data_IF_067231144966
#
_entry.id   IF_067231144966
#
_cell.length_a   1.000
_cell.length_b   1.000
_cell.length_c   1.000
_cell.angle_alpha   90.00
_cell.angle_beta   90.00
_cell.angle_gamma   90.00
#
_symmetry.space_group_name_H-M   'P 1'
#
loop_
_entity.id
_entity.type
_entity.pdbx_description
1 polymer ?
#
# COMPACT_ATOMS: atom_id res chain seq x y z
N UNK A 1 3.25 23.18 -26.03
CA UNK A 1 5.01 23.87 -25.44
C UNK A 1 5.46 22.47 -24.86
N UNK A 2 6.73 22.66 -24.55
CA UNK A 2 8.01 22.23 -23.84
C UNK A 2 8.17 22.44 -22.87
N UNK A 3 8.87 21.57 -22.06
CA UNK A 3 9.48 21.81 -20.73
C UNK A 3 10.02 20.67 -20.66
N UNK A 4 9.90 20.26 -18.97
CA UNK A 4 10.99 19.26 -18.51
C UNK A 4 9.61 18.22 -17.98
N UNK A 5 10.06 16.83 -17.61
CA UNK A 5 9.13 15.85 -17.00
C UNK A 5 10.36 15.01 -16.13
N UNK A 6 9.60 14.70 -15.33
CA UNK A 6 9.81 13.01 -14.27
C UNK A 6 8.71 12.17 -14.69
N UNK A 7 9.56 10.64 -14.79
CA UNK A 7 8.49 9.95 -14.64
C UNK A 7 9.32 8.78 -13.91
N UNK A 8 8.39 8.13 -13.08
CA UNK A 8 8.22 7.37 -12.00
C UNK A 8 8.24 5.86 -12.26
N UNK A 9 8.99 4.82 -12.04
CA UNK A 9 8.89 3.41 -12.33
C UNK A 9 9.38 3.06 -10.61
N UNK A 10 8.49 1.48 -10.37
CA UNK A 10 8.79 0.72 -9.67
C UNK A 10 9.42 -0.88 -10.35
N UNK A 11 10.36 -1.08 -9.27
CA UNK A 11 11.11 -2.29 -9.85
C UNK A 11 11.09 -3.52 -8.22
N UNK A 12 10.09 -4.24 -8.28
CA UNK A 12 9.80 -4.98 -7.08
C UNK A 12 11.35 -5.99 -6.68
N UNK A 13 11.69 -6.93 -7.69
CA UNK A 13 13.02 -7.13 -7.66
C UNK A 13 14.14 -6.67 -8.27
N UNK A 14 15.78 -6.94 -7.97
CA UNK A 14 16.72 -6.78 -8.31
C UNK A 14 16.63 -7.68 -10.00
N UNK A 15 17.15 -6.67 -10.94
CA UNK A 15 17.07 -7.43 -12.47
C UNK A 15 18.25 -6.84 -13.24
N UNK A 16 18.75 -7.40 -14.39
CA UNK A 16 19.62 -7.23 -14.61
C UNK A 16 19.16 -6.66 -15.99
N UNK A 17 19.12 -5.55 -16.68
CA UNK A 17 18.81 -5.03 -17.79
C UNK A 17 20.12 -4.67 -19.08
N UNK A 18 20.00 -5.15 -20.22
CA UNK A 18 20.73 -4.48 -20.93
C UNK A 18 20.39 -3.19 -21.45
N UNK A 19 20.96 -2.50 -21.40
CA UNK A 19 20.72 -0.46 -21.68
C UNK A 19 20.95 -0.64 -23.13
N UNK A 20 20.41 -0.81 -24.05
CA UNK A 20 21.11 -0.73 -25.62
C UNK A 20 22.62 -1.18 -25.48
N UNK A 21 23.92 0.35 -25.85
CA UNK A 21 25.20 0.05 -25.99
C UNK A 21 25.71 0.36 -24.71
N UNK A 22 25.48 0.92 -23.68
CA UNK A 22 25.57 1.16 -22.25
C UNK A 22 26.36 0.03 -21.59
N UNK A 23 25.94 -1.28 -22.02
CA UNK A 23 26.42 -2.38 -21.38
C UNK A 23 24.73 -2.66 -20.61
N UNK A 24 25.06 -4.02 -19.67
CA UNK A 24 24.19 -4.73 -18.61
C UNK A 24 24.86 -3.82 -17.43
N UNK A 25 23.30 -3.61 -16.20
CA UNK A 25 23.15 -3.18 -15.30
C UNK A 25 22.66 -4.03 -14.65
N UNK A 26 22.86 -4.17 -13.21
CA UNK A 26 21.85 -4.55 -12.40
C UNK A 26 21.31 -3.44 -11.23
N UNK A 27 20.23 -3.50 -11.52
CA UNK A 27 19.26 -2.84 -11.05
C UNK A 27 18.40 -2.97 -9.85
N UNK A 28 18.82 -2.49 -9.03
CA UNK A 28 17.81 -3.00 -7.40
C UNK A 28 16.57 -2.92 -7.19
N UNK A 29 15.95 -3.64 -6.49
CA UNK A 29 14.37 -3.37 -6.11
C UNK A 29 14.31 -1.84 -5.70
N UNK A 30 13.44 -1.12 -5.96
CA UNK A 30 12.91 -0.02 -5.31
C UNK A 30 12.53 1.20 -6.43
N UNK A 31 12.63 2.57 -6.12
CA UNK A 31 11.93 3.50 -6.93
C UNK A 31 13.05 4.07 -8.08
N UNK A 32 12.37 4.61 -9.36
CA UNK A 32 13.27 5.12 -10.37
C UNK A 32 12.94 5.93 -10.96
N UNK A 33 13.62 7.24 -10.68
CA UNK A 33 13.03 8.78 -11.29
C UNK A 33 13.80 8.94 -12.44
N UNK A 34 13.32 9.10 -13.81
CA UNK A 34 13.97 9.27 -15.20
C UNK A 34 13.38 11.33 -15.19
N UNK A 35 14.67 11.81 -15.80
CA UNK A 35 14.16 12.95 -15.56
C UNK A 35 14.52 13.49 -17.48
N UNK A 36 13.57 13.93 -18.14
CA UNK A 36 14.19 14.04 -19.08
C UNK A 36 13.27 15.13 -19.77
N UNK A 37 13.30 16.06 -20.84
CA UNK A 37 12.65 16.96 -21.66
C UNK A 37 11.87 16.78 -22.67
N UNK A 38 10.92 17.83 -23.16
CA UNK A 38 10.19 17.45 -24.34
C UNK A 38 9.98 19.03 -24.78
N UNK A 39 11.75 19.06 -25.89
CA UNK A 39 11.05 20.17 -27.25
C UNK A 39 10.90 20.06 -28.84
N UNK A 40 10.85 18.77 -28.64
CA UNK A 40 10.15 18.14 -30.52
C UNK A 40 8.54 18.83 -30.62
N UNK A 41 7.84 18.40 -31.40
CA UNK A 41 7.17 18.30 -32.05
C UNK A 41 5.95 17.15 -31.06
N UNK A 42 4.72 17.45 -30.75
CA UNK A 42 3.77 17.08 -29.47
C UNK A 42 4.19 17.25 -28.24
N UNK A 43 4.92 18.04 -27.81
CA UNK A 43 5.29 18.66 -26.29
C UNK A 43 5.24 17.13 -25.36
N UNK A 44 5.10 17.83 -24.12
CA UNK A 44 5.33 16.86 -22.95
C UNK A 44 4.02 15.67 -22.73
N UNK A 45 2.93 16.17 -23.22
CA UNK A 45 1.79 14.86 -23.35
C UNK A 45 2.25 14.08 -24.20
N UNK A 46 2.93 13.61 -25.18
CA UNK A 46 3.76 13.07 -26.51
C UNK A 46 4.78 12.19 -26.00
N UNK A 47 5.84 12.98 -25.14
CA UNK A 47 7.21 12.62 -24.51
C UNK A 47 6.71 11.60 -23.11
N UNK A 48 5.68 12.00 -22.50
CA UNK A 48 5.42 10.80 -21.50
C UNK A 48 4.36 9.97 -21.99
N UNK A 49 3.13 10.24 -23.09
CA UNK A 49 2.61 8.64 -23.76
C UNK A 49 3.58 7.94 -24.37
N UNK A 50 4.50 8.17 -24.82
CA UNK A 50 5.66 7.20 -25.71
C UNK A 50 6.73 6.46 -24.72
N UNK A 51 6.91 7.11 -23.30
CA UNK A 51 7.51 6.35 -22.18
C UNK A 51 6.93 5.40 -21.50
N UNK A 52 5.11 5.80 -21.47
CA UNK A 52 4.42 4.94 -20.76
C UNK A 52 4.43 3.50 -21.89
N UNK A 53 4.17 3.39 -23.02
CA UNK A 53 4.55 2.62 -23.71
C UNK A 53 5.62 1.33 -23.26
N UNK A 54 5.27 0.20 -23.29
CA UNK A 54 5.81 -0.86 -23.50
C UNK A 54 6.24 -1.23 -25.12
N UNK A 55 7.67 -2.00 -25.02
CA UNK A 55 8.33 -2.62 -26.19
C UNK A 55 7.02 -3.97 -26.71
N UNK A 56 6.63 -4.05 -27.57
CA UNK A 56 5.48 -4.74 -28.39
C UNK A 56 4.04 -4.30 -28.64
N UNK A 57 3.86 -3.10 -28.15
CA UNK A 57 3.28 -1.89 -28.79
C UNK A 57 3.69 -1.49 -29.97
N UNK A 58 4.13 -2.01 -30.77
CA UNK A 58 4.61 -1.25 -31.95
C UNK A 58 6.22 0.05 -32.08
N UNK A 59 6.19 -0.07 -30.57
CA UNK A 59 6.99 0.42 -29.77
C UNK A 59 8.75 0.04 -30.21
N UNK A 60 9.52 1.00 -31.10
CA UNK A 60 11.10 0.36 -30.69
C UNK A 60 11.79 1.32 -29.76
N UNK A 61 12.18 0.25 -29.20
CA UNK A 61 13.13 0.65 -27.78
C UNK A 61 14.36 2.18 -28.29
N UNK A 62 14.50 3.02 -28.08
CA UNK A 62 14.95 3.79 -28.55
C UNK A 62 15.97 4.74 -27.37
N UNK A 63 15.27 4.85 -26.69
CA UNK A 63 16.04 5.29 -24.99
C UNK A 63 15.96 4.89 -24.13
N UNK A 64 17.46 4.75 -23.67
CA UNK A 64 17.93 4.14 -22.60
C UNK A 64 17.27 3.80 -21.55
N UNK A 65 16.30 4.82 -20.72
CA UNK A 65 14.67 4.57 -20.16
C UNK A 65 13.74 3.45 -20.56
N UNK A 66 13.73 3.32 -21.84
CA UNK A 66 12.88 2.31 -22.37
C UNK A 66 13.32 0.75 -22.20
N UNK A 67 14.55 0.63 -21.74
CA UNK A 67 14.68 -0.80 -21.54
C UNK A 67 14.47 -0.87 -19.89
N UNK A 68 14.83 0.00 -19.58
CA UNK A 68 14.35 -0.32 -17.60
C UNK A 68 12.73 -0.45 -18.05
N UNK A 69 11.83 0.40 -18.65
CA UNK A 69 10.83 0.35 -18.41
C UNK A 69 9.88 -0.69 -19.02
N UNK A 70 11.22 -1.87 -19.76
CA UNK A 70 10.72 -3.62 -19.98
C UNK A 70 10.32 -4.42 -18.89
N UNK A 71 10.83 -3.78 -17.81
CA UNK A 71 11.39 -4.73 -16.37
C UNK A 71 10.19 -3.73 -15.48
N UNK A 72 9.62 -2.38 -15.49
CA UNK A 72 10.09 -1.53 -14.14
C UNK A 72 8.19 -1.83 -14.45
N UNK A 73 7.20 -0.99 -13.22
CA UNK A 73 5.82 -1.02 -13.50
C UNK A 73 5.98 0.69 -13.14
N UNK A 74 4.69 0.92 -14.41
CA UNK A 74 4.73 2.48 -14.35
C UNK A 74 4.07 3.09 -13.42
N UNK A 75 4.88 4.12 -12.56
CA UNK A 75 3.93 5.09 -11.64
C UNK A 75 3.25 5.86 -11.29
N UNK A 76 3.85 6.74 -12.20
CA UNK A 76 3.22 8.09 -12.80
C UNK A 76 4.39 9.00 -13.63
N UNK A 77 3.90 10.50 -13.68
CA UNK A 77 4.52 10.95 -14.44
C UNK A 77 4.19 13.05 -13.90
N UNK A 78 5.47 13.83 -13.92
CA UNK A 78 5.04 15.28 -13.54
C UNK A 78 5.76 15.88 -14.41
N UNK A 79 4.96 16.72 -14.94
CA UNK A 79 5.39 17.78 -15.73
C UNK A 79 5.60 18.86 -15.43
N UNK A 80 6.47 20.36 -16.36
CA UNK A 80 6.36 21.33 -16.17
C UNK A 80 6.65 21.92 -17.64
N UNK A 81 5.87 23.07 -17.61
CA UNK A 81 5.98 23.44 -19.24
C UNK A 81 6.77 25.25 -19.04
N UNK A 82 7.83 24.70 -19.86
CA UNK A 82 9.17 25.66 -19.51
C UNK A 82 10.06 26.02 -20.35
N UNK A 83 10.13 27.31 -21.24
CA UNK A 83 11.33 27.35 -22.43
C UNK A 83 12.72 27.25 -21.80
N UNK A 84 13.09 27.09 -20.43
CA UNK A 84 14.24 27.25 -19.72
C UNK A 84 14.38 25.33 -20.19
N UNK A 85 15.59 25.14 -19.69
CA UNK A 85 16.37 24.12 -19.39
C UNK A 85 16.49 23.27 -18.29
N UNK A 86 15.44 22.59 -17.64
CA UNK A 86 15.35 21.95 -16.29
C UNK A 86 15.62 20.79 -15.89
N UNK A 87 16.34 19.76 -17.06
CA UNK A 87 16.41 18.79 -16.82
C UNK A 87 17.50 18.42 -16.08
N UNK A 88 18.88 18.87 -16.02
CA UNK A 88 19.92 18.86 -15.30
C UNK A 88 19.54 19.45 -13.66
N UNK A 89 18.92 20.70 -13.67
CA UNK A 89 18.20 21.25 -12.04
C UNK A 89 17.57 20.21 -11.18
N UNK A 90 16.66 19.47 -11.99
CA UNK A 90 15.89 18.38 -11.39
C UNK A 90 16.68 17.48 -11.02
N UNK A 91 17.31 16.91 -11.98
CA UNK A 91 18.48 15.59 -11.75
C UNK A 91 19.31 16.18 -10.72
N UNK A 92 19.66 17.11 -10.35
CA UNK A 92 20.65 17.23 -9.42
C UNK A 92 19.74 17.69 -7.80
N UNK A 93 18.57 18.08 -8.02
CA UNK A 93 17.58 18.41 -6.56
C UNK A 93 16.99 16.60 -6.36
N UNK A 94 16.70 15.77 -7.34
CA UNK A 94 16.42 14.15 -6.69
C UNK A 94 17.69 13.52 -6.92
N UNK A 95 19.24 13.83 -7.13
CA UNK A 95 20.34 13.44 -6.54
C UNK A 95 20.60 13.57 -5.33
N UNK A 96 20.40 14.61 -5.04
CA UNK A 96 20.49 15.48 -3.53
C UNK A 96 19.71 14.94 -2.09
N UNK A 97 18.52 14.16 -2.80
CA UNK A 97 17.45 13.12 -1.59
C UNK A 97 18.43 12.03 -1.10
N UNK A 98 17.72 12.05 0.15
CA UNK A 98 18.43 10.43 1.01
C UNK A 98 17.95 9.13 0.44
N UNK A 99 19.25 8.58 0.36
CA UNK A 99 19.12 7.28 -0.25
C UNK A 99 19.35 6.94 -1.82
N UNK A 100 18.93 8.70 -2.20
CA UNK A 100 19.49 8.39 -3.98
C UNK A 100 20.47 7.81 -4.74
N UNK A 101 20.42 7.20 -5.42
CA UNK A 101 21.75 6.77 -5.95
C UNK A 101 21.46 6.50 -7.78
N UNK A 102 23.15 6.91 -8.42
CA UNK A 102 23.27 6.24 -9.75
C UNK A 102 23.53 5.01 -10.03
N UNK A 103 22.56 4.35 -10.55
CA UNK A 103 22.83 3.07 -10.95
C UNK A 103 23.51 2.66 -12.04
N UNK A 104 23.04 3.33 -13.16
CA UNK A 104 24.18 3.28 -14.76
C UNK A 104 24.47 4.88 -14.92
N UNK A 105 25.90 4.63 -14.93
CA UNK A 105 26.37 6.31 -15.27
C UNK A 105 26.03 6.62 -16.63
N UNK A 106 25.54 8.05 -16.81
CA UNK A 106 25.33 8.10 -18.30
C UNK A 106 24.45 8.47 -18.88
N UNK A 107 23.07 6.94 -18.15
CA UNK A 107 21.68 7.03 -18.50
C UNK A 107 20.76 8.44 -18.68
N UNK A 108 20.72 8.24 -19.74
CA UNK A 108 19.92 9.62 -20.11
C UNK A 108 20.41 10.94 -20.23
N UNK A 109 21.60 10.82 -19.77
CA UNK A 109 22.42 12.14 -19.71
C UNK A 109 23.53 12.45 -21.02
N UNK A 110 22.92 11.96 -22.05
CA UNK A 110 23.86 11.75 -23.13
C UNK A 110 24.47 13.55 -23.84
N UNK A 111 23.77 14.25 -23.92
CA UNK A 111 24.05 15.49 -23.92
C UNK A 111 23.86 16.48 -22.91
N UNK A 112 24.45 16.28 -21.91
CA UNK A 112 24.79 16.61 -20.62
C UNK A 112 25.67 16.73 -20.07
N UNK A 113 26.27 17.22 -18.57
CA UNK A 113 27.40 16.47 -17.69
C UNK A 113 26.96 16.21 -16.71
N UNK A 114 25.44 15.79 -16.86
CA UNK A 114 25.26 14.95 -15.25
C UNK A 114 25.50 13.69 -15.29
N UNK A 115 25.75 12.80 -14.27
CA UNK A 115 26.04 11.68 -14.18
C UNK A 115 25.45 10.34 -14.42
N UNK A 116 23.66 11.05 -14.11
CA UNK A 116 22.39 10.32 -15.21
C UNK A 116 21.48 10.75 -14.96
N UNK A 117 20.59 11.16 -15.83
CA UNK A 117 19.20 11.61 -15.57
C UNK A 117 18.38 10.11 -15.46
N UNK A 118 18.50 8.79 -14.57
CA UNK A 118 18.25 8.03 -13.92
C UNK A 118 18.35 8.09 -12.78
N UNK A 119 17.64 8.04 -11.66
CA UNK A 119 18.05 7.87 -10.14
C UNK A 119 17.10 6.62 -9.65
N UNK A 120 17.55 5.59 -8.79
CA UNK A 120 17.39 5.08 -7.41
C UNK A 120 16.94 5.55 -6.83
N UNK A 121 15.88 5.42 -5.48
CA UNK A 121 15.50 5.76 -4.68
C UNK A 121 14.93 4.89 -3.54
N UNK A 122 15.17 4.74 -2.40
CA UNK A 122 14.18 3.77 -1.34
C UNK A 122 13.10 4.17 -1.48
N UNK A 123 12.36 5.43 -1.32
CA UNK A 123 11.30 5.61 -1.61
C UNK A 123 10.49 6.67 -1.99
N UNK A 124 9.60 6.79 -3.12
CA UNK A 124 8.84 8.14 -3.53
C UNK A 124 8.36 9.19 -3.29
N UNK A 125 9.13 10.63 -3.43
CA UNK A 125 8.98 10.94 -2.81
C UNK A 125 7.76 11.72 -2.99
N UNK A 126 6.87 12.56 -2.38
CA UNK A 126 5.28 12.81 -2.09
C UNK A 126 4.82 14.18 -3.29
N UNK A 127 3.66 13.99 -3.38
CA UNK A 127 3.03 14.62 -4.93
C UNK A 127 4.00 16.14 -4.56
N UNK A 128 3.14 16.74 -3.31
CA UNK A 128 3.74 18.03 -2.59
C UNK A 128 5.12 18.20 -2.84
N UNK A 129 5.59 17.44 -2.45
CA UNK A 129 7.66 17.30 -2.92
C UNK A 129 8.21 17.46 -4.49
N UNK A 130 7.10 16.97 -5.49
CA UNK A 130 7.08 17.66 -6.81
C UNK A 130 6.78 19.04 -7.08
N UNK A 131 5.49 19.05 -6.70
CA UNK A 131 5.16 20.67 -6.25
C UNK A 131 5.91 21.92 -6.24
N UNK A 132 6.33 21.59 -4.71
CA UNK A 132 7.05 22.26 -3.90
C UNK A 132 8.49 22.65 -4.73
N UNK A 133 9.29 21.53 -4.85
CA UNK A 133 11.04 21.03 -5.15
C UNK A 133 10.64 21.82 -6.68
N UNK A 134 10.18 21.26 -7.49
CA UNK A 134 10.12 20.97 -8.99
C UNK A 134 9.66 22.03 -9.93
N UNK A 135 8.06 22.61 -8.78
CA UNK A 135 7.38 23.41 -9.28
C UNK A 135 6.41 22.50 -10.40
N UNK A 136 6.30 21.13 -10.72
CA UNK A 136 5.75 20.23 -11.36
C UNK A 136 4.49 19.73 -11.19
N UNK A 137 3.72 19.47 -11.79
CA UNK A 137 1.88 19.29 -11.98
C UNK A 137 2.42 17.68 -12.58
N UNK A 138 1.52 16.97 -11.65
CA UNK A 138 1.19 15.92 -12.15
C UNK A 138 0.48 15.56 -13.41
N UNK A 139 0.90 14.51 -14.46
CA UNK A 139 -0.46 14.16 -15.77
C UNK A 139 -0.59 12.85 -14.80
N UNK A 140 -1.72 12.76 -15.25
CA UNK A 140 -2.35 11.86 -15.38
C UNK A 140 -2.54 11.31 -16.38
N UNK A 141 -1.62 10.03 -17.26
CA UNK A 141 -2.14 9.54 -18.39
C UNK A 141 -3.35 8.26 -18.32
N UNK A 142 -4.54 9.00 -17.75
CA UNK A 142 -4.99 8.87 -16.67
C UNK A 142 -6.64 7.54 -16.80
N UNK A 143 -6.74 7.47 -17.47
CA UNK A 143 -7.47 6.17 -17.91
C UNK A 143 -6.88 4.81 -18.12
N UNK A 144 -6.01 4.88 -19.11
CA UNK A 144 -4.63 3.78 -19.45
C UNK A 144 -4.12 3.04 -18.35
N UNK A 145 -3.41 4.10 -17.65
CA UNK A 145 -2.48 3.50 -16.44
C UNK A 145 -3.00 3.01 -15.63
N UNK A 146 -5.02 2.94 -15.13
CA UNK A 146 -4.88 2.69 -13.71
C UNK A 146 -5.41 1.18 -14.79
N UNK A 147 -6.28 0.89 -15.77
CA UNK A 147 -6.51 0.07 -16.48
C UNK A 147 -6.02 -1.25 -16.85
N UNK A 148 -4.29 -0.87 -16.65
CA UNK A 148 -3.02 -1.95 -17.06
C UNK A 148 -2.94 -2.46 -15.78
N UNK A 149 -2.47 -1.11 -14.98
CA UNK A 149 -2.17 -1.83 -13.64
C UNK A 149 -3.85 -2.70 -12.82
N UNK A 150 -4.72 -2.47 -13.59
CA UNK A 150 -5.82 -3.44 -13.08
C UNK A 150 -5.61 -4.87 -13.73
N UNK A 151 -5.16 -4.95 -14.73
CA UNK A 151 -4.67 -6.08 -15.91
C UNK A 151 -3.57 -6.60 -15.12
N UNK A 152 -2.55 -5.65 -14.82
CA UNK A 152 -1.39 -6.09 -14.00
C UNK A 152 -1.85 -7.27 -12.80
N UNK A 153 -2.94 -6.37 -12.13
CA UNK A 153 -3.22 -6.92 -10.33
C UNK A 153 -4.08 -8.39 -10.97
N UNK A 154 -4.62 -8.58 -11.86
CA UNK A 154 -5.56 -9.41 -12.58
C UNK A 154 -4.90 -11.00 -13.16
N UNK A 155 -3.60 -10.49 -13.63
CA UNK A 155 -3.35 -11.24 -14.56
C UNK A 155 -1.51 -11.83 -14.34
N UNK A 156 -0.85 -10.42 -13.86
CA UNK A 156 0.55 -10.57 -13.52
C UNK A 156 1.06 -11.77 -12.71
N UNK A 157 2.64 -12.00 -12.73
CA UNK A 157 3.38 -12.23 -11.49
C UNK A 157 3.06 -11.77 -10.07
N UNK A 158 3.36 -12.43 -9.43
CA UNK A 158 3.37 -11.68 -8.08
C UNK A 158 4.33 -10.62 -7.99
N UNK A 159 5.37 -9.91 -8.70
CA UNK A 159 5.79 -9.15 -8.15
C UNK A 159 5.50 -8.25 -8.95
N UNK A 160 4.90 -8.34 -9.99
CA UNK A 160 3.80 -7.26 -10.93
C UNK A 160 3.04 -6.99 -10.21
N UNK A 161 2.27 -7.95 -9.39
CA UNK A 161 1.30 -7.50 -9.09
C UNK A 161 1.21 -6.74 -7.32
N UNK A 162 2.31 -7.35 -6.93
CA UNK A 162 3.17 -6.37 -5.78
C UNK A 162 3.19 -4.98 -6.17
N UNK A 163 3.77 -4.35 -7.72
CA UNK A 163 3.75 -3.20 -7.51
C UNK A 163 2.88 -2.50 -8.36
N UNK A 164 2.07 -3.30 -8.83
CA UNK A 164 0.74 -2.17 -9.13
C UNK A 164 0.07 -2.37 -8.12
N UNK A 165 -0.55 -2.97 -7.13
CA UNK A 165 -0.93 -2.75 -5.74
C UNK A 165 -0.64 -1.05 -4.99
N UNK A 166 0.84 -0.84 -5.21
CA UNK A 166 1.53 0.24 -4.66
C UNK A 166 0.97 1.32 -5.32
N UNK A 167 0.93 1.00 -7.14
CA UNK A 167 0.54 2.41 -7.88
C UNK A 167 -0.43 2.52 -7.95
N UNK A 168 -1.92 1.34 -7.54
CA UNK A 168 -3.00 1.65 -7.72
C UNK A 168 -3.31 2.85 -6.80
N UNK A 169 -2.50 2.44 -5.17
CA UNK A 169 -2.79 3.20 -4.15
C UNK A 169 -2.91 4.99 -4.40
N UNK A 170 -2.04 5.27 -5.20
CA UNK A 170 -1.89 6.68 -5.61
C UNK A 170 -2.98 7.22 -6.11
N UNK A 171 -4.09 6.13 -6.77
CA UNK A 171 -5.30 6.94 -7.62
C UNK A 171 -6.55 6.90 -6.14
N UNK A 172 -6.40 6.79 -5.31
CA UNK A 172 -7.03 6.66 -3.80
C UNK A 172 -8.15 5.75 -4.49
N UNK A 173 -9.01 6.82 -4.11
CA UNK A 173 -11.23 6.53 -4.11
C UNK A 173 -11.06 6.53 -5.64
N UNK A 174 -10.30 6.57 -6.64
CA UNK A 174 -10.53 6.45 -7.94
C UNK A 174 -10.17 4.99 -8.52
N UNK A 175 -9.49 4.26 -7.53
CA UNK A 175 -8.78 3.19 -8.40
C UNK A 175 -10.26 2.01 -7.03
N UNK A 176 -10.78 2.98 -6.35
CA UNK A 176 -11.40 1.82 -5.48
C UNK A 176 -12.55 1.42 -6.00
N UNK A 177 -13.42 1.80 -7.00
CA UNK A 177 -14.34 1.16 -7.63
C UNK A 177 -14.54 -0.03 -8.20
N UNK A 178 -13.18 0.41 -9.01
CA UNK A 178 -13.07 -0.75 -10.21
C UNK A 178 -12.27 -2.28 -9.33
N UNK A 179 -11.49 -2.23 -8.34
CA UNK A 179 -10.90 -2.92 -7.31
C UNK A 179 -12.13 -3.49 -6.68
N UNK A 180 -13.37 -3.08 -5.77
CA UNK A 180 -14.26 -3.42 -5.38
C UNK A 180 -15.07 -4.35 -6.78
N UNK A 181 -14.56 -4.10 -7.95
CA UNK A 181 -15.45 -4.94 -8.84
C UNK A 181 -14.73 -6.31 -9.11
N UNK A 182 -13.35 -6.20 -8.69
CA UNK A 182 -12.55 -7.38 -8.97
C UNK A 182 -12.95 -8.49 -7.31
N UNK A 183 -13.43 -7.82 -7.03
CA UNK A 183 -13.83 -8.85 -5.68
C UNK A 183 -14.80 -9.79 -5.86
N UNK A 184 -15.59 -9.41 -7.02
CA UNK A 184 -16.90 -10.28 -7.67
C UNK A 184 -16.29 -11.58 -8.55
N UNK A 185 -14.85 -11.40 -8.72
CA UNK A 185 -13.95 -12.25 -9.47
C UNK A 185 -14.24 -13.83 -9.01
N UNK A 186 -14.64 -14.81 -9.47
CA UNK A 186 -14.26 -16.27 -9.43
C UNK A 186 -12.90 -16.58 -9.13
N UNK A 187 -11.78 -15.81 -9.25
CA UNK A 187 -10.86 -16.32 -9.19
C UNK A 187 -9.86 -15.79 -7.85
N UNK A 188 -9.99 -16.86 -6.63
CA UNK A 188 -9.21 -16.26 -5.31
C UNK A 188 -8.04 -15.45 -5.50
N UNK A 189 -7.08 -15.47 -5.94
CA UNK A 189 -5.32 -14.95 -6.76
C UNK A 189 -5.75 -13.09 -6.80
N UNK A 190 -7.19 -13.31 -8.05
CA UNK A 190 -7.81 -12.10 -8.10
C UNK A 190 -8.47 -11.37 -7.40
N UNK A 191 -9.12 -12.05 -6.04
CA UNK A 191 -9.78 -10.91 -4.96
C UNK A 191 -8.54 -10.80 -3.58
N UNK A 192 -7.84 -11.71 -3.88
CA UNK A 192 -6.77 -11.62 -2.82
C UNK A 192 -5.88 -10.26 -3.38
N UNK A 193 -5.31 -10.07 -4.23
CA UNK A 193 -4.42 -8.66 -4.81
C UNK A 193 -5.55 -7.21 -4.70
N UNK A 194 -6.56 -7.62 -5.04
CA UNK A 194 -7.54 -6.38 -5.19
C UNK A 194 -7.83 -6.35 -3.54
N UNK A 195 -8.53 -7.06 -2.70
CA UNK A 195 -8.26 -6.80 -1.07
C UNK A 195 -7.06 -6.05 -0.72
N UNK A 196 -5.43 -6.54 -0.84
CA UNK A 196 -4.72 -5.73 -0.92
C UNK A 196 -4.42 -4.57 -1.03
N UNK A 197 -5.21 -4.16 -2.20
CA UNK A 197 -4.63 -2.73 -2.92
C UNK A 197 -5.69 -2.24 -2.35
N UNK A 198 -6.81 -2.44 -2.55
CA UNK A 198 -8.04 -1.51 -1.32
C UNK A 198 -7.71 -1.34 0.24
N UNK A 199 -6.48 -2.15 0.61
CA UNK A 199 -6.00 -2.01 1.88
C UNK A 199 -4.88 -0.74 2.00
N UNK A 200 -4.64 -0.83 0.77
CA UNK A 200 -3.48 0.52 0.66
C UNK A 200 -3.93 1.73 0.57
N UNK A 201 -5.28 1.68 -0.20
CA UNK A 201 -5.49 2.88 -0.57
C UNK A 201 -6.44 3.18 0.79
N UNK A 202 -7.15 2.52 1.48
CA UNK A 202 -8.01 3.00 2.44
C UNK A 202 -9.23 3.93 2.13
N UNK A 203 -10.05 4.32 3.21
CA UNK A 203 -10.82 5.50 3.35
C UNK A 203 -12.36 4.82 2.70
N UNK A 204 -13.43 5.13 3.05
CA UNK A 204 -14.73 4.95 3.64
C UNK A 204 -15.17 3.81 1.92
N UNK A 205 -14.56 4.09 0.90
CA UNK A 205 -14.79 2.72 0.12
C UNK A 205 -14.47 1.37 0.36
N UNK A 206 -12.90 1.72 0.50
CA UNK A 206 -12.30 0.48 0.62
C UNK A 206 -12.41 -0.18 2.11
N UNK A 207 -13.37 0.85 2.93
CA UNK A 207 -13.56 -0.32 4.78
C UNK A 207 -14.66 -0.85 4.18
N UNK A 208 -15.42 -0.32 3.52
CA UNK A 208 -17.30 -0.75 3.01
C UNK A 208 -17.10 -2.29 2.85
N UNK A 209 -15.99 -1.75 1.21
CA UNK A 209 -15.48 -3.61 0.22
C UNK A 209 -14.80 -4.78 1.33
N UNK A 210 -13.96 -3.97 1.97
CA UNK A 210 -13.11 -5.02 2.82
C UNK A 210 -14.15 -5.59 4.15
N UNK A 211 -15.05 -4.65 4.72
CA UNK A 211 -15.99 -5.80 5.72
C UNK A 211 -16.69 -6.23 4.73
N UNK A 212 -17.50 -6.39 3.31
CA UNK A 212 -17.90 -7.39 2.66
C UNK A 212 -17.02 -8.99 2.21
N UNK A 213 -16.07 -8.12 2.41
CA UNK A 213 -14.83 -9.80 2.00
C UNK A 213 -14.85 -10.33 3.48
N UNK A 214 -14.86 -9.73 4.57
CA UNK A 214 -15.06 -11.31 5.67
C UNK A 214 -15.67 -11.80 6.20
N UNK A 215 -16.88 -12.19 4.70
CA UNK A 215 -17.33 -13.16 4.72
C UNK A 215 -17.31 -14.10 3.57
N UNK A 216 -15.94 -13.82 2.87
CA UNK A 216 -15.03 -14.55 1.43
C UNK A 216 -15.49 -15.71 1.99
N UNK A 217 -15.72 -17.50 0.98
CA UNK A 217 -15.87 -18.64 1.54
C UNK A 217 -14.19 -18.75 1.89
N UNK A 218 -13.35 -18.26 1.23
CA UNK A 218 -11.77 -18.09 1.45
C UNK A 218 -11.25 -17.51 2.79
N UNK A 219 -10.57 -18.57 4.06
CA UNK A 219 -10.26 -17.94 5.06
C UNK A 219 -8.91 -17.09 5.16
N UNK A 220 -7.76 -17.13 3.99
CA UNK A 220 -7.09 -16.60 3.71
C UNK A 220 -7.58 -14.91 3.08
N UNK A 221 -8.96 -14.54 2.57
CA UNK A 221 -9.21 -13.53 2.45
C UNK A 221 -9.64 -12.54 3.35
N UNK A 222 -10.50 -13.64 4.11
CA UNK A 222 -11.75 -13.12 5.39
C UNK A 222 -10.47 -12.81 6.14
N UNK A 223 -8.75 -13.28 6.89
CA UNK A 223 -7.98 -13.26 7.15
C UNK A 223 -7.62 -11.68 6.88
N UNK A 224 -6.74 -11.74 5.31
CA UNK A 224 -6.37 -10.52 4.76
C UNK A 224 -7.25 -9.21 5.01
N UNK A 225 -8.18 -9.49 4.84
CA UNK A 225 -9.79 -8.46 4.99
C UNK A 225 -10.03 -7.63 6.45
N UNK A 226 -9.21 -8.71 7.40
CA UNK A 226 -9.62 -8.14 8.75
C UNK A 226 -8.18 -7.77 9.56
N UNK A 227 -7.19 -8.00 8.43
CA UNK A 227 -5.79 -7.09 8.84
C UNK A 227 -5.63 -5.94 8.05
N UNK A 228 -6.34 -5.81 6.74
CA UNK A 228 -6.95 -4.23 6.34
C UNK A 228 -7.16 -3.59 7.39
N UNK A 229 -8.46 -3.84 7.69
CA UNK A 229 -9.16 -3.00 8.38
C UNK A 229 -9.04 -2.45 9.80
N UNK A 230 -8.17 -3.34 9.95
CA UNK A 230 -7.09 -3.14 11.42
C UNK A 230 -5.99 -2.10 10.92
N UNK A 231 -5.57 -2.12 9.68
CA UNK A 231 -4.52 -1.00 9.67
C UNK A 231 -5.07 -0.01 9.24
N UNK A 232 -6.05 0.14 8.37
CA UNK A 232 -7.06 1.36 8.43
C UNK A 232 -7.40 2.42 9.79
N UNK A 233 -7.41 1.55 10.61
CA UNK A 233 -8.09 2.03 12.20
C UNK A 233 -9.36 2.70 12.06
N UNK A 234 -10.42 2.55 10.85
CA UNK A 234 -11.55 2.87 10.87
C UNK A 234 -12.34 2.75 11.88
N UNK A 235 -13.22 2.90 12.88
CA UNK A 235 -13.90 2.80 13.94
C UNK A 235 -15.36 1.84 13.47
N UNK A 236 -16.13 2.34 12.08
CA UNK A 236 -17.02 1.73 11.58
C UNK A 236 -17.19 0.09 11.13
N UNK A 237 -15.22 -0.80 11.45
CA UNK A 237 -14.94 -2.15 11.06
C UNK A 237 -15.35 -2.79 11.77
N UNK A 238 -15.65 -1.77 13.33
CA UNK A 238 -15.30 -3.06 14.35
C UNK A 238 -16.51 -4.03 15.08
N UNK A 239 -17.53 -3.80 14.26
CA UNK A 239 -18.42 -4.56 14.47
C UNK A 239 -18.26 -6.05 13.83
N UNK A 240 -18.51 -5.83 12.54
CA UNK A 240 -18.15 -6.64 11.42
C UNK A 240 -16.87 -7.44 11.98
N UNK A 241 -15.23 -6.57 12.58
CA UNK A 241 -14.31 -7.64 13.10
C UNK A 241 -14.76 -8.70 14.35
N UNK A 242 -15.83 -7.62 15.09
CA UNK A 242 -16.05 -9.04 16.30
C UNK A 242 -16.58 -9.68 16.15
N UNK A 243 -17.83 -10.10 14.66
CA UNK A 243 -18.35 -11.25 14.44
C UNK A 243 -17.31 -12.50 13.84
N UNK A 244 -16.19 -11.71 13.59
CA UNK A 244 -15.18 -12.87 13.35
C UNK A 244 -14.28 -13.44 14.43
N UNK A 245 -14.87 -12.89 15.40
CA UNK A 245 -14.00 -13.66 16.83
C UNK A 245 -14.63 -14.74 16.80
N UNK A 246 -15.86 -15.13 16.16
CA UNK A 246 -16.67 -16.40 16.29
C UNK A 246 -15.88 -17.29 14.88
N UNK A 247 -15.03 -16.92 14.00
CA UNK A 247 -14.99 -17.49 12.70
C UNK A 247 -14.26 -18.92 13.10
N UNK A 248 -14.74 -19.80 11.62
CA UNK A 248 -14.32 -21.18 12.01
C UNK A 248 -12.85 -21.26 11.89
N UNK A 249 -12.22 -20.77 11.28
CA UNK A 249 -10.67 -20.78 11.12
C UNK A 249 -10.32 -19.77 12.57
N UNK A 250 -9.99 -20.73 13.04
CA UNK A 250 -9.12 -19.83 14.44
C UNK A 250 -8.08 -18.91 13.53
N UNK A 251 -7.49 -19.03 12.90
CA UNK A 251 -6.23 -17.88 12.27
C UNK A 251 -7.34 -16.80 12.27
N UNK A 252 -8.39 -16.88 11.33
CA UNK A 252 -9.14 -15.41 11.62
C UNK A 252 -9.86 -14.81 12.63
N UNK A 253 -9.86 -15.77 12.88
CA UNK A 253 -10.91 -15.55 14.82
C UNK A 253 -9.49 -14.84 15.20
N UNK A 254 -7.94 -15.11 15.27
CA UNK A 254 -6.98 -14.43 16.16
C UNK A 254 -6.55 -12.95 15.26
N UNK A 255 -6.91 -12.90 14.08
CA UNK A 255 -6.33 -12.02 13.18
C UNK A 255 -7.85 -10.75 13.71
N UNK A 256 -8.89 -11.13 13.53
CA UNK A 256 -10.15 -10.05 13.83
C UNK A 256 -9.41 -9.50 14.97
N UNK A 257 -9.37 -10.42 16.42
CA UNK A 257 -9.05 -9.58 17.65
C UNK A 257 -7.68 -8.53 17.50
N UNK A 258 -6.84 -8.78 16.75
CA UNK A 258 -5.11 -8.36 16.45
C UNK A 258 -5.58 -6.81 15.72
N UNK A 259 -6.67 -7.25 14.71
CA UNK A 259 -7.54 -5.90 13.86
C UNK A 259 -8.40 -4.50 15.01
N UNK A 260 -8.89 -5.29 15.62
CA UNK A 260 -9.91 -4.78 16.82
C UNK A 260 -8.71 -3.84 18.00
N UNK A 261 -8.28 -4.18 18.26
CA UNK A 261 -6.44 -3.62 19.22
C UNK A 261 -6.09 -2.93 18.46
N UNK A 262 -5.84 -3.18 17.46
CA UNK A 262 -5.10 -1.93 16.33
C UNK A 262 -6.40 -0.58 15.98
N UNK A 263 -7.46 -1.01 15.71
CA UNK A 263 -8.41 0.30 15.66
C UNK A 263 -8.33 0.76 17.21
N UNK A 264 -8.15 0.04 18.43
CA UNK A 264 -7.95 1.03 19.77
C UNK A 264 -9.09 1.46 20.47
N UNK A 265 -9.23 2.44 21.05
CA UNK A 265 -10.55 2.85 21.91
C UNK A 265 -11.58 3.06 21.23
N UNK A 266 -11.55 3.06 20.01
CA UNK A 266 -13.12 3.06 19.43
C UNK A 266 -13.72 1.59 19.14
N UNK A 267 -13.07 0.36 19.47
CA UNK A 267 -13.35 -0.71 19.69
C UNK A 267 -14.11 -1.01 21.14
N UNK A 268 -13.30 -0.70 22.13
CA UNK A 268 -13.83 -0.87 23.31
C UNK A 268 -15.29 -1.42 23.50
N UNK A 269 -16.00 -0.72 23.18
CA UNK A 269 -17.65 -0.86 23.36
C UNK A 269 -17.89 -2.11 22.78
N UNK A 270 -17.43 -2.39 21.46
CA UNK A 270 -18.28 -3.77 20.74
C UNK A 270 -17.04 -4.86 21.30
N UNK A 271 -15.96 -4.80 22.00
CA UNK A 271 -15.43 -5.90 22.45
C UNK A 271 -15.69 -6.47 24.05
N UNK A 272 -16.08 -5.26 24.85
CA UNK A 272 -17.26 -4.86 25.83
C UNK A 272 -18.67 -6.18 25.44
N UNK A 273 -18.98 -5.85 24.23
CA UNK A 273 -20.23 -6.71 24.33
C UNK A 273 -19.99 -8.28 23.55
N UNK A 274 -19.09 -8.43 23.18
CA UNK A 274 -17.92 -9.50 22.61
C UNK A 274 -17.65 -10.10 24.37
N UNK A 275 -17.48 -10.10 25.31
CA UNK A 275 -17.68 -10.49 26.42
C UNK A 275 -18.41 -11.36 27.03
N UNK A 276 -19.67 -11.05 26.56
CA UNK A 276 -21.13 -11.54 27.18
C UNK A 276 -21.08 -12.73 26.14
N UNK A 277 -20.62 -13.29 25.28
CA UNK A 277 -20.63 -14.21 24.37
C UNK A 277 -20.87 -15.67 24.78
N UNK A 278 -21.58 -16.88 24.54
CA UNK A 278 -21.73 -17.85 25.02
C UNK A 278 -20.13 -18.79 24.71
N UNK A 279 -19.56 -18.26 23.98
CA UNK A 279 -18.24 -19.01 23.85
C UNK A 279 -17.04 -18.65 24.26
N UNK A 280 -16.44 -19.40 25.13
CA UNK A 280 -15.03 -19.31 26.04
C UNK A 280 -14.20 -18.65 24.89
N UNK A 281 -13.83 -19.27 23.64
CA UNK A 281 -12.98 -18.72 23.00
C UNK A 281 -13.03 -17.26 22.20
N UNK A 282 -14.36 -17.00 21.83
CA UNK A 282 -14.48 -15.13 21.81
C UNK A 282 -14.21 -14.80 22.76
N UNK A 283 -14.65 -14.74 24.09
CA UNK A 283 -14.88 -13.94 25.25
C UNK A 283 -13.03 -13.95 25.40
N UNK A 284 -12.25 -15.06 25.49
CA UNK A 284 -10.44 -14.93 25.29
C UNK A 284 -10.11 -14.34 24.24
N UNK A 285 -10.48 -13.82 22.98
CA UNK A 285 -9.77 -13.15 21.98
C UNK A 285 -10.26 -11.47 22.25
N UNK A 286 -11.43 -11.64 23.15
CA UNK A 286 -11.96 -9.96 23.19
C UNK A 286 -11.23 -9.40 24.75
N UNK A 287 -10.92 -10.08 25.71
CA UNK A 287 -10.07 -9.82 26.60
C UNK A 287 -8.76 -9.49 26.11
N UNK A 288 -7.96 -10.26 25.18
CA UNK A 288 -6.41 -10.32 24.92
C UNK A 288 -6.69 -9.30 24.11
N UNK A 289 -7.75 -8.79 22.84
CA UNK A 289 -7.67 -7.35 22.49
C UNK A 289 -7.80 -6.35 23.46
N UNK A 290 -8.52 -6.44 24.59
CA UNK A 290 -8.72 -5.16 25.33
C UNK A 290 -7.43 -5.10 26.09
N UNK A 291 -7.01 -5.82 26.46
CA UNK A 291 -5.25 -5.98 27.23
C UNK A 291 -4.50 -5.26 26.26
N UNK A 292 -4.23 -5.29 24.83
CA UNK A 292 -2.99 -4.79 24.22
C UNK A 292 -3.55 -2.84 24.13
N UNK A 293 -4.69 -2.68 23.75
CA UNK A 293 -5.90 -1.65 23.52
C UNK A 293 -5.23 -0.65 24.88
N UNK A 294 -4.87 -1.33 26.18
CA UNK A 294 -4.79 -0.46 27.47
C UNK A 294 -5.00 0.85 27.70
N UNK A 295 -6.87 0.97 27.20
CA UNK A 295 -7.59 1.83 27.18
C UNK A 295 -8.28 1.99 28.93
N UNK A 296 -8.47 3.08 29.68
CA UNK A 296 -9.33 3.11 31.11
C UNK A 296 -10.35 2.98 30.82
N UNK A 297 -10.58 2.98 29.51
CA UNK A 297 -12.27 2.96 29.24
C UNK A 297 -12.44 0.88 29.26
N UNK A 298 -11.68 0.00 29.08
CA UNK A 298 -11.54 -1.17 29.88
C UNK A 298 -11.27 -2.21 30.84
N UNK A 299 -11.25 -1.17 31.61
CA UNK A 299 -11.29 -1.58 33.17
C UNK A 299 -12.68 -2.40 33.78
N UNK A 300 -14.17 -1.14 33.52
CA UNK A 300 -15.22 -1.93 33.75
C UNK A 300 -15.86 -3.41 33.37
N UNK A 301 -15.52 -3.26 31.59
CA UNK A 301 -15.85 -4.70 31.13
C UNK A 301 -14.73 -5.94 31.46
N UNK A 302 -13.37 -5.80 31.72
CA UNK A 302 -12.70 -6.52 32.28
C UNK A 302 -12.63 -7.32 33.24
N UNK A 303 -13.57 -6.10 34.27
CA UNK A 303 -13.93 -6.39 36.24
C UNK A 303 -15.05 -7.53 35.71
N UNK A 304 -15.86 -7.19 34.98
CA UNK A 304 -17.18 -8.20 34.69
C UNK A 304 -16.96 -9.80 34.42
N UNK A 305 -15.68 -9.58 33.86
CA UNK A 305 -15.74 -11.05 33.13
C UNK A 305 -14.22 -11.62 34.55
N UNK A 306 -14.12 -11.42 35.59
CA UNK A 306 -13.35 -12.26 36.67
C UNK A 306 -13.82 -13.34 37.64
N UNK A 307 -14.95 -13.21 37.13
CA UNK A 307 -15.43 -14.40 37.70
C UNK A 307 -15.82 -15.71 36.79
N UNK A 308 -15.23 -15.25 35.25
CA UNK A 308 -15.70 -16.11 34.17
C UNK A 308 -15.97 -17.66 34.02
N UNK A 309 -16.63 -18.60 34.01
CA UNK A 309 -15.87 -19.94 33.86
C UNK A 309 -15.14 -20.36 32.96
N UNK A 310 -14.34 -19.84 32.34
CA UNK A 310 -13.47 -20.04 31.72
C UNK A 310 -12.24 -19.72 32.46
N UNK A 311 -11.01 -20.44 32.97
CA UNK A 311 -9.75 -19.78 33.47
C UNK A 311 -8.98 -19.14 32.68
N UNK A 312 -8.78 -19.33 31.39
CA UNK A 312 -8.24 -18.07 30.51
C UNK A 312 -8.71 -17.18 30.74
N UNK A 313 -9.92 -16.65 30.73
CA UNK A 313 -10.79 -15.46 30.44
C UNK A 313 -10.26 -14.63 31.25
N UNK A 314 -10.41 -15.41 33.07
CA UNK A 314 -10.36 -14.29 34.16
C UNK A 314 -8.39 -14.56 34.46
N UNK A 315 -7.82 -15.56 33.43
CA UNK A 315 -5.80 -15.45 33.89
C UNK A 315 -5.81 -14.26 33.03
N UNK A 316 -6.36 -13.84 31.61
CA UNK A 316 -5.73 -12.99 30.70
C UNK A 316 -7.03 -11.53 31.39
N UNK A 317 -8.18 -11.40 32.10
CA UNK A 317 -8.61 -10.79 32.55
C UNK A 317 -7.39 -9.74 33.63
N UNK A 318 -7.30 -10.68 34.54
CA UNK A 318 -6.71 -10.12 36.17
C UNK A 318 -4.99 -9.63 35.04
N UNK A 319 -4.11 -9.66 34.09
CA UNK A 319 -3.36 -9.54 33.66
C UNK A 319 -3.74 -8.22 33.06
N UNK A 320 -4.95 -7.76 32.54
CA UNK A 320 -4.94 -7.15 31.84
C UNK A 320 -5.16 -5.65 33.00
N UNK A 321 -6.12 -5.82 33.87
CA UNK A 321 -6.58 -5.22 34.99
C UNK A 321 -5.13 -4.79 35.39
N UNK A 322 -4.17 -5.41 35.81
CA UNK A 322 -2.29 -5.67 36.68
C UNK A 322 -2.18 -4.64 35.54
N UNK A 323 -1.97 -4.56 34.43
CA UNK A 323 -1.72 -3.68 33.04
C UNK A 323 -1.91 -2.33 33.18
N UNK A 324 -2.98 -2.36 33.18
CA UNK A 324 -3.91 -1.05 33.37
C UNK A 324 -3.68 -0.30 34.85
N UNK A 325 -3.04 -0.67 35.54
CA UNK A 325 -2.79 -0.44 37.44
C UNK A 325 -3.61 -0.89 38.03
N UNK A 326 -4.74 -1.10 38.16
CA UNK A 326 -5.72 -2.27 38.53
C UNK A 326 -5.31 -2.65 39.46
N UNK A 327 -4.37 -2.83 40.40
CA UNK A 327 -3.60 -4.09 41.19
C UNK A 327 -5.33 -4.85 42.07
N UNK A 328 -5.39 -5.98 41.95
CA UNK A 328 -6.14 -6.69 43.17
C UNK A 328 -5.35 -6.83 44.51
N UNK A 329 -5.70 -5.80 45.73
CA UNK A 329 -4.99 -6.35 46.67
C UNK A 329 -5.99 -7.16 47.59
N UNK A 330 -5.32 -8.58 47.12
CA UNK A 330 -5.59 -9.52 47.57
C UNK A 330 -4.83 -9.54 49.51
N UNK A 331 -6.68 -9.42 50.10
CA UNK A 331 -6.71 -9.68 51.45
C UNK A 331 -6.68 -10.79 51.98
N UNK A 332 -5.86 -11.75 51.80
CA UNK A 332 -5.66 -13.10 52.61
C UNK A 332 -6.49 -12.78 53.85
N UNK A 333 -7.75 -13.82 54.35
CA UNK A 333 -8.18 -13.84 55.54
C UNK A 333 -7.28 -14.11 56.54
#
# INVERSE_FOLDING_TARGET
>A
MGGAYVIAFWLGSPRRVQVGRLGEFLFPAGWYLYVGSARGPGGLAARVRRHWRKAGDGKRLHWHVDHVRQVAVWAGAWTRSSGERLECDWAARLSALEGARVVAAGLGASDCKCAAHLLHLPALPSVEWFGSELQAERIYVERREMDELLEVLASGDEESREAAVHALARFGSRAARPLVAMLGSGDGDCRWWATRALAEIGGPDAVMALRDVLDDPDPDLRACAALALGRIRDASAAPALATRLADPSPFVASIAADALSLIGEAAVSTLAESLDSPEPHMRLLAVRALSRIKSQEAIGPLLGVLEDPSYLVRYYAQEALEALGVGMVFFSP
#
